data_IF_071657344125
#
_entry.id   IF_071657344125
#
_cell.length_a   1.000
_cell.length_b   1.000
_cell.length_c   1.000
_cell.angle_alpha   90.00
_cell.angle_beta   90.00
_cell.angle_gamma   90.00
#
_symmetry.space_group_name_H-M   'P 1'
#
loop_
_entity.id
_entity.type
_entity.pdbx_description
1 polymer ?
#
# COMPACT_ATOMS: atom_id res chain seq x y z
N UNK A 1 17.28 9.51 12.11
CA UNK A 1 16.33 10.12 13.06
C UNK A 1 16.22 8.78 13.94
N UNK A 2 16.44 8.65 15.41
CA UNK A 2 16.82 7.63 16.24
C UNK A 2 15.33 7.07 16.38
N UNK A 3 15.55 5.56 15.54
CA UNK A 3 13.71 5.04 15.98
C UNK A 3 13.90 4.66 17.14
N UNK A 4 12.56 4.99 17.65
CA UNK A 4 12.09 4.83 19.16
C UNK A 4 12.29 3.37 19.37
N UNK A 5 13.03 2.49 20.31
CA UNK A 5 13.09 1.20 20.57
C UNK A 5 12.40 0.94 21.96
N UNK A 6 11.21 1.43 22.08
CA UNK A 6 10.42 0.53 22.82
C UNK A 6 9.43 -0.08 22.35
N UNK A 7 9.00 -1.18 22.47
CA UNK A 7 8.56 -1.88 22.31
C UNK A 7 6.94 -1.94 22.11
N UNK A 8 6.27 -1.98 20.71
CA UNK A 8 4.69 -1.35 21.07
C UNK A 8 4.29 -2.05 22.31
N UNK A 9 3.07 -1.28 22.85
CA UNK A 9 2.15 -1.78 23.87
C UNK A 9 1.64 -3.20 23.30
N UNK A 10 1.75 -4.01 24.13
CA UNK A 10 0.65 -5.08 24.15
C UNK A 10 -1.40 -4.86 23.62
N UNK A 11 -1.71 -5.06 22.79
CA UNK A 11 -2.84 -5.07 22.40
C UNK A 11 -3.48 -5.85 23.49
N UNK A 12 -4.80 -5.28 24.02
CA UNK A 12 -5.96 -5.82 24.90
C UNK A 12 -6.16 -7.26 24.73
N UNK A 13 -6.32 -8.34 25.14
CA UNK A 13 -7.25 -9.49 25.20
C UNK A 13 -9.02 -8.95 23.97
N UNK A 14 -9.17 -8.04 24.35
CA UNK A 14 -10.57 -7.57 24.00
C UNK A 14 -10.53 -7.20 22.65
N UNK A 15 -9.13 -6.57 22.05
CA UNK A 15 -9.13 -6.36 21.11
C UNK A 15 -8.76 -7.62 19.87
N UNK A 16 -8.06 -8.49 20.18
CA UNK A 16 -8.11 -9.77 19.83
C UNK A 16 -9.51 -10.98 19.67
N UNK A 17 -10.32 -10.69 20.43
CA UNK A 17 -11.61 -11.24 20.76
C UNK A 17 -12.57 -10.30 19.50
N UNK A 18 -12.22 -8.98 19.62
CA UNK A 18 -12.70 -8.33 18.71
C UNK A 18 -12.58 -8.62 17.15
N UNK A 19 -11.25 -8.57 16.50
CA UNK A 19 -10.76 -9.30 15.44
C UNK A 19 -11.17 -10.53 15.11
N UNK A 20 -11.62 -11.82 16.40
CA UNK A 20 -12.04 -12.90 15.82
C UNK A 20 -13.70 -13.13 15.73
N UNK A 21 -14.38 -11.99 16.92
CA UNK A 21 -15.66 -12.29 16.57
C UNK A 21 -15.96 -11.54 15.05
N UNK A 22 -15.32 -10.45 14.67
CA UNK A 22 -15.25 -9.60 13.16
C UNK A 22 -14.86 -10.21 12.25
N UNK A 23 -13.86 -11.25 12.46
CA UNK A 23 -13.35 -11.99 11.07
C UNK A 23 -14.24 -13.18 10.58
N UNK A 24 -15.50 -13.79 11.82
CA UNK A 24 -15.90 -14.84 11.93
C UNK A 24 -17.59 -14.56 11.50
N UNK A 25 -17.81 -12.98 11.46
CA UNK A 25 -18.94 -12.91 10.65
C UNK A 25 -19.22 -13.04 9.29
N UNK A 26 -20.12 -13.66 8.55
CA UNK A 26 -20.29 -13.77 6.90
C UNK A 26 -20.66 -12.07 6.59
N UNK A 27 -19.37 -11.35 6.85
CA UNK A 27 -20.04 -10.14 5.83
C UNK A 27 -19.56 -10.36 4.45
N UNK A 28 -19.78 -10.96 3.42
CA UNK A 28 -20.43 -10.97 2.31
C UNK A 28 -19.38 -9.35 1.57
N UNK A 29 -19.05 -8.57 2.63
CA UNK A 29 -18.44 -6.85 2.08
C UNK A 29 -16.89 -7.03 2.42
N UNK A 30 -16.06 -7.64 1.11
CA UNK A 30 -14.60 -7.78 1.05
C UNK A 30 -14.23 -6.16 1.55
N UNK A 31 -14.89 -5.01 0.93
CA UNK A 31 -14.68 -3.66 0.69
C UNK A 31 -14.27 -2.89 2.53
N UNK A 32 -14.81 -3.75 3.52
CA UNK A 32 -15.39 -3.56 4.73
C UNK A 32 -13.56 -4.06 5.48
N UNK A 33 -13.82 -5.05 5.17
CA UNK A 33 -12.11 -5.83 5.78
C UNK A 33 -10.90 -4.78 5.15
N UNK A 34 -10.93 -4.70 4.04
CA UNK A 34 -9.91 -3.60 3.07
C UNK A 34 -9.55 -4.70 2.28
N UNK A 35 -9.87 -6.23 2.33
CA UNK A 35 -9.65 -7.33 1.30
C UNK A 35 -9.58 -7.53 0.01
N UNK A 36 -9.10 -7.18 -0.53
CA UNK A 36 -8.39 -6.90 -2.29
C UNK A 36 -7.40 -7.94 -2.59
N UNK A 37 -7.83 -9.09 -2.93
CA UNK A 37 -7.09 -9.93 -3.48
C UNK A 37 -6.56 -9.69 -4.38
N UNK A 38 -5.11 -9.50 -4.76
CA UNK A 38 -4.06 -9.48 -5.76
C UNK A 38 -4.28 -10.31 -7.05
N UNK A 39 -5.21 -9.60 -8.57
CA UNK A 39 -4.79 -10.26 -9.39
C UNK A 39 -3.89 -10.58 -9.75
N UNK A 40 -3.89 -12.28 -10.45
CA UNK A 40 -2.86 -13.18 -10.75
C UNK A 40 -1.62 -12.57 -11.65
N UNK A 41 -2.08 -11.83 -12.75
CA UNK A 41 -1.50 -11.19 -13.76
C UNK A 41 -0.71 -10.31 -13.19
N UNK A 42 -1.16 -9.19 -12.27
CA UNK A 42 -0.54 -7.79 -11.12
C UNK A 42 0.88 -8.90 -10.63
N UNK A 43 0.46 -9.93 -9.75
CA UNK A 43 1.08 -10.54 -8.95
C UNK A 43 2.46 -11.61 -9.93
N UNK A 44 2.12 -11.98 -11.07
CA UNK A 44 3.21 -12.33 -11.74
C UNK A 44 3.94 -11.47 -12.45
N UNK A 45 3.41 -10.17 -13.00
CA UNK A 45 4.15 -9.08 -12.86
C UNK A 45 5.46 -8.54 -12.51
N UNK A 46 4.79 -8.14 -11.02
CA UNK A 46 5.36 -7.98 -10.15
C UNK A 46 6.87 -8.98 -9.43
N UNK A 47 6.64 -10.20 -9.53
CA UNK A 47 7.54 -10.93 -9.55
C UNK A 47 8.37 -11.14 -10.77
N UNK A 48 7.88 -11.01 -11.42
CA UNK A 48 9.04 -11.12 -12.48
C UNK A 48 9.88 -10.25 -12.54
N UNK A 49 9.20 -8.81 -12.03
CA UNK A 49 10.37 -7.41 -12.08
C UNK A 49 11.00 -7.76 -10.85
N UNK A 50 11.03 -8.36 -9.24
CA UNK A 50 11.69 -8.91 -8.77
C UNK A 50 12.62 -10.08 -8.66
N UNK A 51 12.27 -10.81 -10.03
CA UNK A 51 13.25 -12.05 -9.99
C UNK A 51 14.29 -11.55 -10.93
N UNK A 52 14.06 -10.96 -11.72
CA UNK A 52 14.80 -10.62 -12.75
C UNK A 52 15.76 -9.80 -11.78
N UNK A 53 15.70 -9.08 -10.69
CA UNK A 53 16.63 -8.10 -10.16
C UNK A 53 17.10 -8.87 -9.05
N UNK A 54 16.63 -9.73 -8.19
CA UNK A 54 17.11 -10.64 -7.48
C UNK A 54 18.62 -11.08 -7.47
N UNK A 55 19.25 -10.57 -6.59
CA UNK A 55 21.07 -11.25 -6.81
C UNK A 55 20.88 -12.40 -5.97
N UNK A 56 21.28 -13.65 -6.22
CA UNK A 56 21.54 -14.47 -5.97
C UNK A 56 22.65 -14.69 -4.69
N UNK A 57 22.48 -14.78 -3.85
CA UNK A 57 23.86 -15.19 -2.61
C UNK A 57 23.94 -16.56 -2.35
N UNK A 58 25.05 -16.92 -3.15
CA UNK A 58 25.76 -18.47 -3.95
C UNK A 58 25.93 -19.02 -2.85
N UNK A 59 26.35 -17.89 -1.21
CA UNK A 59 27.22 -18.71 0.06
C UNK A 59 25.64 -19.04 1.11
N UNK A 60 24.20 -18.71 0.69
CA UNK A 60 23.47 -18.99 1.79
C UNK A 60 22.40 -19.88 0.71
N UNK A 61 22.61 -21.34 2.12
CA UNK A 61 21.59 -22.31 1.61
C UNK A 61 20.24 -22.40 1.94
N UNK A 62 19.95 -20.75 2.70
CA UNK A 62 18.45 -20.57 3.11
C UNK A 62 17.74 -19.51 2.07
N UNK A 63 16.59 -19.70 1.84
CA UNK A 63 16.24 -18.06 1.62
C UNK A 63 14.67 -18.01 2.36
N UNK A 64 14.77 -16.54 3.01
CA UNK A 64 13.76 -16.35 3.71
C UNK A 64 12.76 -15.39 3.50
N UNK A 65 11.43 -16.33 3.27
CA UNK A 65 10.55 -15.36 2.73
C UNK A 65 9.38 -15.15 3.46
N UNK A 66 8.47 -13.91 3.13
CA UNK A 66 7.05 -13.59 3.91
C UNK A 66 6.52 -12.76 2.96
N UNK A 67 5.28 -13.09 3.45
CA UNK A 67 3.79 -12.13 3.25
C UNK A 67 3.15 -12.18 4.83
N UNK A 68 3.44 -10.92 5.24
CA UNK A 68 2.50 -10.36 6.25
C UNK A 68 1.14 -10.57 6.82
N UNK A 69 0.58 -10.68 5.16
CA UNK A 69 -0.27 -10.08 4.67
C UNK A 69 -0.77 -11.42 3.95
N UNK A 70 -1.64 -12.76 4.14
CA UNK A 70 -0.79 -13.40 3.00
C UNK A 70 -2.20 -13.79 2.48
N UNK A 71 -3.60 -13.42 2.99
CA UNK A 71 -4.50 -13.67 2.21
C UNK A 71 -5.05 -14.92 1.60
N UNK A 72 -5.11 -15.53 0.43
CA UNK A 72 -4.95 -17.52 0.19
C UNK A 72 -3.58 -17.25 -0.34
N UNK A 73 -2.56 -16.76 -0.35
CA UNK A 73 -1.15 -17.22 -0.46
C UNK A 73 -0.50 -17.30 -2.21
N UNK A 74 -1.46 -15.98 -2.80
CA UNK A 74 -1.07 -16.26 -4.40
C UNK A 74 0.29 -15.41 -5.01
N UNK A 75 0.17 -14.28 -3.91
CA UNK A 75 1.75 -13.72 -3.95
C UNK A 75 2.80 -14.84 -3.49
N UNK A 76 3.19 -15.10 -2.55
CA UNK A 76 4.34 -16.86 -2.84
C UNK A 76 4.22 -17.48 -3.86
N UNK A 77 3.11 -17.72 -3.87
CA UNK A 77 3.31 -18.91 -5.12
C UNK A 77 3.58 -18.04 -6.31
N UNK A 78 3.21 -17.05 -6.66
CA UNK A 78 3.43 -16.27 -8.12
C UNK A 78 5.07 -16.29 -7.48
N UNK A 79 5.73 -15.81 -6.56
CA UNK A 79 7.09 -15.58 -6.82
C UNK A 79 7.69 -16.60 -6.68
N UNK A 80 7.23 -17.98 -5.95
CA UNK A 80 7.95 -18.84 -6.21
C UNK A 80 8.14 -19.61 -7.45
N UNK A 81 6.99 -19.55 -8.35
CA UNK A 81 6.64 -19.82 -9.54
C UNK A 81 7.85 -19.09 -10.28
N UNK A 82 7.68 -17.62 -10.71
CA UNK A 82 8.88 -16.70 -11.15
C UNK A 82 10.48 -17.20 -10.48
N UNK A 83 11.02 -17.10 -9.53
CA UNK A 83 12.22 -17.53 -9.02
C UNK A 83 12.82 -19.00 -9.96
N UNK A 84 11.53 -19.95 -10.10
CA UNK A 84 12.06 -21.61 -10.07
C UNK A 84 12.08 -21.75 -11.71
N UNK A 85 11.45 -20.73 -12.71
CA UNK A 85 12.09 -20.29 -13.96
C UNK A 85 13.33 -19.71 -14.30
N UNK A 86 14.13 -19.09 -13.44
CA UNK A 86 15.40 -18.80 -13.56
C UNK A 86 16.34 -19.88 -12.72
N UNK A 87 16.17 -20.88 -12.19
CA UNK A 87 16.40 -21.92 -11.49
C UNK A 87 17.42 -21.77 -10.44
N UNK A 88 17.36 -20.60 -9.79
CA UNK A 88 17.50 -19.61 -8.54
C UNK A 88 17.71 -20.18 -7.17
N UNK A 89 16.21 -21.03 -7.24
CA UNK A 89 16.14 -21.33 -5.64
C UNK A 89 15.92 -22.97 -5.61
N UNK A 90 16.23 -23.61 -6.95
CA UNK A 90 16.53 -24.80 -6.94
C UNK A 90 17.16 -26.16 -5.73
N UNK A 91 18.49 -25.17 -5.63
CA UNK A 91 19.46 -25.95 -4.35
C UNK A 91 19.06 -25.31 -2.86
N UNK A 92 18.20 -24.78 -2.67
CA UNK A 92 18.12 -23.79 -1.60
C UNK A 92 16.77 -24.29 -0.83
N UNK A 93 17.00 -24.07 0.93
CA UNK A 93 15.97 -24.36 1.59
C UNK A 93 14.77 -23.02 1.36
N UNK A 94 13.81 -23.62 1.20
CA UNK A 94 13.21 -22.02 1.27
C UNK A 94 12.61 -21.97 2.98
N UNK A 95 12.33 -20.52 3.32
CA UNK A 95 12.18 -21.11 4.94
C UNK A 95 10.56 -19.43 4.49
N UNK A 96 9.27 -19.89 5.12
CA UNK A 96 8.71 -19.30 4.20
C UNK A 96 7.79 -18.59 6.11
N UNK A 97 7.45 -17.40 5.94
CA UNK A 97 6.32 -16.91 6.65
C UNK A 97 5.02 -16.73 6.15
N UNK A 98 4.02 -17.14 6.40
CA UNK A 98 3.21 -16.46 6.04
C UNK A 98 1.97 -15.89 7.18
N UNK A 99 1.58 -14.82 7.49
CA UNK A 99 0.54 -14.51 8.70
C UNK A 99 -0.59 -13.24 7.86
N UNK A 100 -1.89 -13.80 8.40
CA UNK A 100 -3.25 -13.30 8.54
C UNK A 100 -3.63 -13.03 9.68
N UNK A 101 -4.82 -11.87 9.90
CA UNK A 101 -5.81 -12.12 11.14
C UNK A 101 -6.77 -13.04 10.93
N UNK A 102 -7.08 -13.24 9.89
CA UNK A 102 -7.95 -14.88 9.15
C UNK A 102 -7.72 -15.82 9.48
N UNK A 103 -7.90 -16.47 10.31
CA UNK A 103 -7.55 -17.75 10.64
C UNK A 103 -7.54 -18.93 8.95
N UNK A 104 -8.76 -18.59 8.32
CA UNK A 104 -8.93 -19.35 7.22
C UNK A 104 -8.28 -18.93 5.95
N UNK A 105 -8.06 -17.47 6.04
CA UNK A 105 -6.86 -17.37 5.15
C UNK A 105 -5.73 -18.12 5.06
N UNK A 106 -5.67 -18.14 6.28
CA UNK A 106 -4.00 -18.58 6.97
C UNK A 106 -4.24 -20.58 6.47
N UNK A 107 -5.45 -20.77 6.42
CA UNK A 107 -5.38 -22.39 6.30
C UNK A 107 -5.44 -22.71 4.72
N UNK A 108 -6.08 -21.47 4.00
CA UNK A 108 -5.80 -21.80 2.86
C UNK A 108 -4.34 -21.37 1.79
N UNK A 109 -3.65 -20.48 2.25
CA UNK A 109 -2.88 -19.56 2.04
C UNK A 109 -1.57 -21.03 2.15
N UNK A 110 -2.13 -21.76 3.55
CA UNK A 110 -0.84 -22.91 4.31
C UNK A 110 -0.90 -24.07 3.07
N UNK A 111 -2.51 -24.62 2.32
CA UNK A 111 -2.34 -25.54 1.80
C UNK A 111 -2.19 -25.44 0.35
N UNK A 112 -2.53 -24.12 -0.36
CA UNK A 112 -1.43 -23.76 -1.66
C UNK A 112 -0.50 -23.84 -1.84
N UNK A 113 0.28 -23.11 -0.68
CA UNK A 113 1.79 -23.19 -1.03
C UNK A 113 2.51 -24.59 -0.84
N UNK A 114 1.63 -25.31 0.13
CA UNK A 114 2.35 -26.65 0.71
C UNK A 114 2.15 -27.36 -0.48
N UNK A 115 0.91 -27.59 -1.20
CA UNK A 115 0.36 -28.51 -2.65
C UNK A 115 1.82 -27.67 -3.73
N UNK A 116 1.65 -26.50 -3.98
CA UNK A 116 2.74 -26.22 -4.93
C UNK A 116 4.20 -26.44 -4.87
N UNK A 117 4.81 -26.24 -3.36
CA UNK A 117 5.83 -26.54 -3.54
C UNK A 117 6.33 -28.27 -3.39
N UNK A 118 5.55 -28.97 -2.74
CA UNK A 118 5.06 -30.63 -2.86
C UNK A 118 5.48 -30.68 -4.64
N UNK A 119 4.25 -30.49 -5.32
CA UNK A 119 4.22 -30.69 -6.92
C UNK A 119 5.65 -29.72 -7.84
N UNK A 120 6.33 -29.10 -7.14
CA UNK A 120 7.56 -29.10 -8.00
C UNK A 120 8.63 -29.04 -6.84
N UNK A 121 8.54 -29.78 -6.27
CA UNK A 121 9.89 -30.52 -5.74
C UNK A 121 10.56 -29.61 -5.03
N UNK A 122 10.26 -28.31 -4.31
CA UNK A 122 10.71 -27.49 -3.75
C UNK A 122 10.93 -28.18 -2.37
N UNK A 123 12.45 -27.54 -1.43
CA UNK A 123 12.98 -28.30 -0.42
C UNK A 123 12.31 -26.93 0.85
N UNK A 124 11.01 -27.17 1.68
CA UNK A 124 10.83 -25.92 2.41
C UNK A 124 10.26 -25.74 3.85
N UNK A 125 10.39 -25.16 4.32
CA UNK A 125 9.54 -24.76 5.76
C UNK A 125 8.68 -24.29 5.82
N UNK A 126 7.13 -24.10 5.92
CA UNK A 126 6.31 -23.56 5.86
C UNK A 126 5.91 -23.14 7.70
N UNK A 127 5.82 -21.84 8.09
CA UNK A 127 5.62 -21.33 9.23
C UNK A 127 4.01 -19.95 8.76
N UNK A 128 2.74 -21.07 9.34
CA UNK A 128 1.72 -20.42 8.94
C UNK A 128 1.22 -20.23 10.15
N UNK A 129 0.88 -18.55 10.45
CA UNK A 129 0.30 -18.25 11.69
C UNK A 129 -0.46 -17.11 11.50
N UNK A 130 -1.93 -17.24 12.49
CA UNK A 130 -3.26 -16.32 12.46
C UNK A 130 -1.70 -15.19 13.74
N UNK A 131 -1.97 -14.44 12.65
CA UNK A 131 -1.18 -12.91 13.37
C UNK A 131 -1.49 -12.05 13.07
N UNK A 132 -1.53 -10.51 14.11
CA UNK A 132 -1.64 -9.31 13.52
C UNK A 132 0.02 -8.77 12.75
N UNK A 133 0.58 -8.48 11.78
CA UNK A 133 1.28 -8.21 11.52
C UNK A 133 2.12 -6.98 11.82
N UNK A 134 0.89 -6.02 11.75
CA UNK A 134 1.14 -4.50 12.59
C UNK A 134 1.72 -4.86 14.07
N UNK A 135 1.93 -5.69 14.76
CA UNK A 135 2.21 -5.98 16.34
C UNK A 135 3.46 -6.99 15.85
N UNK A 136 3.20 -8.22 15.21
CA UNK A 136 4.15 -9.02 15.02
C UNK A 136 5.45 -8.78 14.50
N UNK A 137 5.45 -7.97 13.26
CA UNK A 137 6.72 -7.44 12.86
C UNK A 137 7.82 -6.80 12.94
N UNK A 138 7.51 -6.58 14.61
CA UNK A 138 8.61 -5.65 15.27
C UNK A 138 9.80 -6.83 15.73
N UNK A 139 9.38 -8.19 16.40
CA UNK A 139 10.74 -9.47 16.64
C UNK A 139 11.07 -9.65 15.41
N UNK A 140 10.98 -9.54 14.35
CA UNK A 140 11.30 -9.97 13.52
C UNK A 140 11.88 -9.23 12.04
N UNK A 141 12.40 -7.56 12.07
CA UNK A 141 12.44 -6.94 11.81
C UNK A 141 13.93 -7.45 11.05
N UNK A 142 14.10 -6.73 9.61
CA UNK A 142 15.33 -6.72 9.09
C UNK A 142 15.49 -8.96 9.20
N UNK A 143 15.00 -9.64 9.02
CA UNK A 143 15.24 -10.81 9.15
C UNK A 143 14.86 -12.29 7.64
N UNK A 144 14.37 -10.86 6.66
CA UNK A 144 14.40 -11.51 5.63
C UNK A 144 14.36 -11.36 4.15
N UNK A 145 14.76 -12.41 3.39
CA UNK A 145 15.69 -12.03 2.14
C UNK A 145 14.55 -11.24 0.79
N UNK A 146 13.08 -11.81 1.71
CA UNK A 146 12.23 -11.34 0.44
C UNK A 146 10.85 -11.04 1.04
N UNK A 147 10.21 -9.99 0.78
CA UNK A 147 8.84 -9.53 1.43
C UNK A 147 8.40 -9.60 -0.01
N UNK A 148 6.77 -10.36 -0.02
CA UNK A 148 5.86 -9.86 -1.20
C UNK A 148 4.87 -9.83 -0.30
N UNK A 149 3.84 -8.80 -0.72
CA UNK A 149 2.48 -8.33 0.19
C UNK A 149 1.49 -7.97 -0.42
N UNK A 150 0.20 -7.73 -0.12
CA UNK A 150 -0.77 -6.67 -0.66
C UNK A 150 -1.32 -5.94 1.12
N UNK A 151 -0.89 -5.44 1.58
CA UNK A 151 -1.32 -4.61 2.63
C UNK A 151 -3.42 -4.53 2.60
N UNK A 152 -3.65 -4.53 3.92
CA UNK A 152 -5.24 -4.15 3.87
C UNK A 152 -5.32 -2.68 3.22
N UNK A 153 -6.44 -2.41 2.24
CA UNK A 153 -6.85 -1.12 2.05
C UNK A 153 -7.88 -0.15 2.35
N UNK A 154 -7.70 0.15 3.51
CA UNK A 154 -8.72 0.33 4.99
C UNK A 154 -8.03 1.57 5.77
N UNK A 155 -9.20 2.15 6.39
CA UNK A 155 -8.96 3.33 6.91
C UNK A 155 -9.80 2.66 8.60
N UNK A 156 -8.37 2.64 9.35
CA UNK A 156 -9.25 2.43 10.93
C UNK A 156 -10.45 3.70 11.52
N UNK A 157 -11.45 3.30 11.05
CA UNK A 157 -12.29 4.22 11.59
C UNK A 157 -13.82 2.98 11.95
N UNK A 158 -14.69 3.70 12.79
CA UNK A 158 -15.67 2.22 13.39
C UNK A 158 -17.03 2.44 11.64
N UNK A 159 -17.00 1.22 11.19
CA UNK A 159 -18.02 1.08 9.93
C UNK A 159 -19.30 1.03 10.63
N UNK A 160 -20.35 1.43 10.06
CA UNK A 160 -21.87 1.92 9.71
C UNK A 160 -22.19 0.67 9.72
N UNK A 161 -21.82 0.17 8.87
CA UNK A 161 -23.02 -1.44 8.95
C UNK A 161 -22.69 -2.01 9.78
N UNK A 162 -21.85 -2.30 10.64
CA UNK A 162 -21.53 -3.03 12.19
C UNK A 162 -23.13 -2.71 13.21
N UNK A 163 -23.33 -1.34 12.80
CA UNK A 163 -24.37 -0.51 13.83
C UNK A 163 -25.97 -1.35 13.45
N UNK A 164 -25.93 -2.10 12.00
CA UNK A 164 -27.29 -2.48 11.92
C UNK A 164 -27.87 -3.36 12.51
N UNK A 165 -26.84 -4.53 13.45
CA UNK A 165 -27.05 -5.88 13.17
C UNK A 165 -26.44 -6.46 14.45
N UNK A 166 -25.66 -5.36 15.53
CA UNK A 166 -25.84 -5.47 17.04
C UNK A 166 -25.59 -4.17 18.16
N UNK A 167 -26.22 -4.95 19.03
CA UNK A 167 -26.85 -4.72 20.60
C UNK A 167 -26.09 -2.89 20.76
N UNK A 168 -26.18 -2.33 21.29
CA UNK A 168 -25.40 -0.88 22.04
C UNK A 168 -24.52 -1.18 22.36
N UNK A 169 -24.31 -2.09 23.45
CA UNK A 169 -23.16 -2.25 24.37
C UNK A 169 -22.45 -3.15 23.27
N UNK A 170 -22.50 -3.96 22.25
CA UNK A 170 -21.41 -3.92 21.40
C UNK A 170 -20.58 -2.94 20.43
N UNK A 171 -21.91 -2.41 19.92
CA UNK A 171 -21.05 -0.74 19.37
C UNK A 171 -20.15 -0.34 20.33
N UNK A 172 -20.36 0.03 21.30
CA UNK A 172 -19.44 0.73 22.60
C UNK A 172 -18.25 0.13 22.58
N UNK A 173 -18.23 -1.26 22.94
CA UNK A 173 -17.21 -2.28 22.48
C UNK A 173 -16.23 -1.89 21.35
N UNK A 174 -16.87 -2.24 19.96
CA UNK A 174 -16.40 -2.25 19.17
C UNK A 174 -15.71 -0.47 18.63
N UNK A 175 -16.05 0.38 19.00
CA UNK A 175 -15.44 1.95 19.09
C UNK A 175 -14.31 1.55 19.59
N UNK A 176 -14.07 1.18 21.37
CA UNK A 176 -13.38 1.85 21.85
C UNK A 176 -11.78 0.32 21.46
N UNK A 177 -12.20 -0.53 20.73
CA UNK A 177 -11.31 -1.42 20.24
C UNK A 177 -10.76 -0.87 19.03
N UNK A 178 -11.55 -0.35 17.84
CA UNK A 178 -10.77 0.54 17.14
C UNK A 178 -10.22 1.56 17.52
N UNK A 179 -10.33 2.82 18.58
CA UNK A 179 -10.05 3.69 19.05
C UNK A 179 -8.43 3.68 19.82
N UNK A 180 -8.35 2.26 20.56
CA UNK A 180 -7.11 1.96 21.05
C UNK A 180 -6.27 1.54 20.09
N UNK A 181 -6.67 0.67 19.11
CA UNK A 181 -5.77 0.22 17.99
C UNK A 181 -5.24 1.64 17.35
N UNK A 182 -6.27 2.43 16.60
CA UNK A 182 -5.71 3.56 15.92
C UNK A 182 -4.96 4.16 16.66
N UNK A 183 -4.94 4.55 18.22
CA UNK A 183 -3.58 5.11 19.36
C UNK A 183 -2.78 4.06 18.77
N UNK A 184 -2.79 2.91 19.14
CA UNK A 184 -1.38 2.04 18.48
C UNK A 184 -0.76 2.47 17.47
N UNK A 185 -1.71 2.22 16.61
CA UNK A 185 -0.84 2.50 14.83
C UNK A 185 -0.39 3.73 14.56
N UNK A 186 -1.10 5.10 15.61
CA UNK A 186 -0.11 6.59 15.51
C UNK A 186 0.99 6.36 15.91
N UNK A 187 0.91 5.90 17.37
CA UNK A 187 2.09 5.77 17.90
C UNK A 187 3.47 4.76 17.11
N UNK A 188 3.79 3.30 16.89
CA UNK A 188 4.08 2.79 16.00
C UNK A 188 4.50 3.13 15.29
N UNK A 189 3.52 3.61 13.83
CA UNK A 189 3.55 4.00 12.50
C UNK A 189 4.00 5.45 12.47
N UNK A 190 4.52 6.05 12.99
CA UNK A 190 4.65 7.27 13.10
C UNK A 190 5.34 7.80 11.82
N UNK A 191 5.95 6.81 10.53
CA UNK A 191 6.54 7.39 9.18
C UNK A 191 5.00 7.36 8.68
N UNK A 192 4.14 6.52 8.73
CA UNK A 192 3.24 6.33 7.96
C UNK A 192 2.05 6.81 8.29
N UNK A 193 1.70 8.06 9.50
CA UNK A 193 0.87 8.51 9.83
C UNK A 193 1.32 10.06 8.87
N UNK A 194 -0.21 10.64 8.29
CA UNK A 194 -0.14 12.11 7.74
C UNK A 194 0.73 13.50 8.81
N UNK A 195 0.94 14.28 7.98
CA UNK A 195 1.23 15.62 8.86
C UNK A 195 -0.13 15.76 9.88
N UNK A 196 0.56 16.88 10.72
CA UNK A 196 -0.40 17.64 11.52
C UNK A 196 -2.10 17.85 10.48
N UNK A 197 -1.86 18.61 10.03
CA UNK A 197 -2.49 19.68 8.84
C UNK A 197 -3.79 18.50 8.31
N UNK A 198 -3.32 17.28 8.33
CA UNK A 198 -4.12 15.95 7.38
C UNK A 198 -4.79 15.39 8.10
N UNK A 199 -4.15 15.33 9.65
CA UNK A 199 -4.38 14.28 10.70
C UNK A 199 -6.02 14.27 11.58
N UNK A 200 -7.07 14.23 10.91
CA UNK A 200 -8.39 14.07 11.57
C UNK A 200 -8.95 12.41 11.23
N UNK A 201 -8.18 12.40 10.13
CA UNK A 201 -8.49 10.45 9.02
C UNK A 201 -8.39 9.46 10.27
N UNK A 202 -8.79 8.93 10.09
CA UNK A 202 -8.60 7.45 10.96
C UNK A 202 -7.05 6.81 9.90
N UNK A 203 -6.26 5.92 11.23
CA UNK A 203 -4.58 5.50 10.32
C UNK A 203 -5.12 4.50 9.12
N UNK A 204 -4.33 4.84 7.88
CA UNK A 204 -4.43 3.83 6.98
C UNK A 204 -3.73 2.86 6.46
N UNK A 205 -4.22 1.54 6.99
CA UNK A 205 -3.86 0.18 6.99
C UNK A 205 -2.61 0.11 5.65
N UNK A 206 -2.75 0.58 4.48
CA UNK A 206 -1.82 0.13 3.41
C UNK A 206 -0.49 0.81 3.73
N UNK A 207 -0.54 2.16 3.97
CA UNK A 207 0.44 2.97 4.63
C UNK A 207 1.37 2.35 5.59
N UNK A 208 1.11 1.93 6.43
CA UNK A 208 1.40 0.91 7.79
C UNK A 208 1.61 -0.25 7.35
N UNK A 209 1.27 -0.92 6.90
CA UNK A 209 1.33 -2.23 5.91
C UNK A 209 2.78 -2.07 4.68
N UNK A 210 2.81 -1.01 4.43
CA UNK A 210 4.07 -0.96 3.27
C UNK A 210 5.05 -1.05 4.11
N UNK A 211 5.29 0.34 5.51
CA UNK A 211 6.11 0.65 6.31
C UNK A 211 6.24 -1.01 7.25
N UNK A 212 5.52 -1.71 7.67
CA UNK A 212 5.45 -3.31 7.72
C UNK A 212 6.82 -4.01 6.82
N UNK A 213 6.00 -4.32 5.86
CA UNK A 213 6.69 -4.62 4.45
C UNK A 213 8.22 -4.36 4.37
N UNK A 214 8.60 -3.26 4.50
CA UNK A 214 9.73 -2.47 4.32
C UNK A 214 11.03 -2.70 5.57
N UNK A 215 10.55 -2.65 6.76
CA UNK A 215 10.96 -2.96 7.80
C UNK A 215 11.46 -4.52 8.60
N UNK A 216 10.86 -5.88 7.42
CA UNK A 216 10.99 -6.86 7.72
C UNK A 216 11.98 -7.36 6.88
N UNK A 217 12.07 -6.62 5.83
CA UNK A 217 12.96 -6.98 4.77
C UNK A 217 14.65 -7.07 5.12
N UNK A 218 15.94 -7.55 5.18
CA UNK A 218 17.32 -7.38 5.26
C UNK A 218 17.77 -6.06 4.34
N UNK A 219 19.17 -5.50 5.10
CA UNK A 219 19.54 -4.31 4.22
C UNK A 219 19.88 -4.62 2.80
N UNK A 220 20.04 -5.87 2.37
CA UNK A 220 19.99 -6.73 1.25
C UNK A 220 19.14 -7.18 0.33
N UNK A 221 18.00 -7.10 1.08
CA UNK A 221 16.38 -8.20 0.99
C UNK A 221 15.32 -7.46 -0.38
N UNK A 222 14.91 -7.72 -0.60
CA UNK A 222 13.86 -6.90 -1.49
C UNK A 222 12.37 -7.28 -1.32
N UNK A 223 11.72 -6.72 -1.73
CA UNK A 223 10.47 -6.43 -1.23
C UNK A 223 9.24 -6.22 -2.43
N UNK A 224 8.36 -6.70 -2.66
CA UNK A 224 7.04 -6.37 -3.82
C UNK A 224 5.99 -6.14 -3.08
N UNK A 225 5.42 -4.64 -3.39
CA UNK A 225 4.37 -4.49 -2.54
C UNK A 225 3.10 -3.69 -3.74
N UNK A 226 1.94 -4.74 -3.40
CA UNK A 226 0.85 -4.20 -3.92
C UNK A 226 0.38 -3.08 -3.26
N UNK A 227 0.18 -1.85 -3.65
CA UNK A 227 -0.89 -0.57 -2.90
C UNK A 227 -1.74 -0.12 -3.44
N UNK A 228 -2.37 0.83 -2.77
CA UNK A 228 -3.17 2.32 -3.71
C UNK A 228 -2.22 3.01 -4.28
N UNK A 229 -2.81 3.31 -5.74
CA UNK A 229 -1.64 4.53 -6.53
C UNK A 229 -1.58 5.74 -5.25
N UNK A 230 -2.73 6.04 -4.51
CA UNK A 230 -2.04 7.31 -3.73
C UNK A 230 -1.11 7.52 -3.04
N UNK A 231 -0.57 6.32 -2.79
CA UNK A 231 0.83 6.51 -2.25
C UNK A 231 1.69 7.09 -2.66
N UNK A 232 1.49 7.25 -3.98
CA UNK A 232 2.96 7.57 -4.68
C UNK A 232 2.62 9.36 -5.50
N UNK A 233 1.35 9.31 -5.21
CA UNK A 233 0.80 10.47 -5.59
C UNK A 233 -0.15 11.75 -4.80
N UNK A 234 -0.33 11.53 -3.33
CA UNK A 234 -1.19 11.94 -2.55
C UNK A 234 -0.73 12.84 -1.69
N UNK A 235 -0.58 14.10 -1.06
CA UNK A 235 0.04 14.88 0.21
C UNK A 235 -0.13 13.71 1.58
N UNK A 236 -0.88 13.56 1.88
CA UNK A 236 -1.24 12.56 3.04
C UNK A 236 0.44 11.65 3.04
N UNK A 237 0.65 10.86 2.24
CA UNK A 237 1.47 9.88 1.96
C UNK A 237 3.07 10.44 1.58
N UNK A 238 3.31 11.80 1.58
CA UNK A 238 4.20 12.05 1.57
C UNK A 238 5.51 12.14 2.27
N UNK A 239 5.48 11.58 3.60
CA UNK A 239 6.52 11.16 4.22
C UNK A 239 6.67 9.69 4.25
N UNK A 240 5.55 8.75 4.24
CA UNK A 240 5.88 7.32 4.00
C UNK A 240 7.43 7.33 2.68
N UNK A 241 6.41 8.33 1.80
CA UNK A 241 7.12 8.17 0.02
C UNK A 241 8.50 8.71 0.21
N UNK A 242 9.18 9.80 0.84
CA UNK A 242 10.57 10.31 0.93
C UNK A 242 10.75 9.17 1.19
N UNK A 243 10.42 8.55 3.10
CA UNK A 243 11.03 7.58 3.72
C UNK A 243 11.66 6.18 3.01
N UNK A 244 10.93 5.86 1.98
CA UNK A 244 10.79 4.95 0.99
C UNK A 244 11.81 5.11 0.08
N UNK A 245 11.76 6.40 -0.41
CA UNK A 245 12.80 6.80 -1.42
C UNK A 245 14.55 6.96 -0.96
N UNK A 246 14.30 7.59 0.21
CA UNK A 246 15.59 8.08 1.04
C UNK A 246 16.16 6.94 1.31
N UNK A 247 15.63 5.67 1.66
CA UNK A 247 15.92 4.58 2.57
C UNK A 247 16.22 3.30 1.86
N UNK A 248 15.22 3.05 0.60
CA UNK A 248 15.35 2.18 -0.30
C UNK A 248 15.75 2.57 -1.92
N UNK A 249 16.34 1.34 -2.29
CA UNK A 249 16.31 1.96 -3.83
C UNK A 249 14.76 0.97 -4.64
N UNK A 250 14.37 2.29 -4.68
CA UNK A 250 13.29 1.79 -5.91
C UNK A 250 13.15 1.36 -7.43
N UNK A 251 13.30 0.50 -7.31
CA UNK A 251 13.50 -0.26 -8.83
C UNK A 251 12.56 -0.09 -9.76
N UNK A 252 11.43 -0.62 -9.52
CA UNK A 252 10.10 -0.27 -10.56
C UNK A 252 9.27 0.14 -9.70
N UNK A 253 8.29 1.05 -10.09
CA UNK A 253 6.65 0.71 -9.94
C UNK A 253 5.36 0.91 -11.10
N UNK A 254 4.84 0.04 -11.01
CA UNK A 254 3.90 -0.69 -12.00
C UNK A 254 2.36 0.34 -11.90
N UNK A 255 2.00 1.05 -12.90
CA UNK A 255 0.55 1.42 -12.30
C UNK A 255 -0.79 1.36 -13.01
N UNK A 256 -1.73 0.69 -12.35
CA UNK A 256 -2.65 0.21 -12.69
C UNK A 256 -3.89 0.73 -12.78
N UNK A 257 -4.40 1.62 -13.79
CA UNK A 257 -5.83 2.42 -13.67
C UNK A 257 -6.95 1.85 -13.25
N UNK A 258 -7.84 2.64 -12.55
CA UNK A 258 -8.89 2.14 -12.10
C UNK A 258 -9.74 1.24 -12.76
N UNK A 259 -9.30 2.15 -14.21
CA UNK A 259 -10.14 1.45 -15.81
C UNK A 259 -10.20 0.14 -15.65
N UNK A 260 -9.26 -0.43 -15.69
CA UNK A 260 -8.60 -2.08 -15.77
C UNK A 260 -9.81 -2.93 -14.73
N UNK A 261 -10.55 -2.18 -13.74
CA UNK A 261 -11.50 -2.80 -13.01
C UNK A 261 -10.57 -4.38 -12.36
N UNK A 262 -9.60 -4.29 -11.88
CA UNK A 262 -8.69 -5.10 -11.25
C UNK A 262 -9.30 -5.64 -9.37
N UNK A 263 -10.12 -4.92 -9.28
CA UNK A 263 -10.71 -4.97 -7.93
C UNK A 263 -12.08 -4.87 -8.26
N UNK A 264 -12.78 -5.43 -8.84
CA UNK A 264 -14.36 -5.81 -8.66
C UNK A 264 -15.20 -4.53 -9.27
N UNK A 265 -16.03 -4.27 -7.94
CA UNK A 265 -16.82 -2.95 -8.18
C UNK A 265 -15.62 -1.77 -7.88
N UNK A 266 -14.65 -1.70 -7.38
CA UNK A 266 -14.12 -1.11 -6.66
C UNK A 266 -13.39 0.19 -7.98
N UNK A 267 -13.51 1.46 -7.62
CA UNK A 267 -12.81 2.17 -8.85
C UNK A 267 -11.43 2.49 -8.06
N UNK A 268 -10.84 1.90 -8.24
CA UNK A 268 -9.20 2.16 -7.40
C UNK A 268 -8.35 1.54 -8.18
N UNK A 269 -7.36 2.70 -8.67
CA UNK A 269 -6.33 2.93 -9.26
C UNK A 269 -5.18 2.11 -8.23
N UNK A 270 -4.29 1.20 -8.50
CA UNK A 270 -3.28 0.63 -7.70
C UNK A 270 -1.55 0.59 -8.42
N UNK A 271 -0.67 0.26 -7.96
CA UNK A 271 0.61 0.37 -8.77
C UNK A 271 1.21 -0.97 -7.45
N UNK A 272 2.11 -1.17 -8.11
CA UNK A 272 2.49 -2.29 -7.59
C UNK A 272 4.29 -1.99 -7.10
N UNK A 273 4.77 -1.94 -6.16
CA UNK A 273 6.79 -1.48 -6.26
C UNK A 273 7.63 -2.19 -5.20
N UNK A 274 8.75 -2.75 -6.44
CA UNK A 274 9.58 -3.26 -6.33
C UNK A 274 10.65 -2.85 -5.48
N UNK A 275 11.44 -2.57 -4.57
CA UNK A 275 12.47 -2.20 -4.19
C UNK A 275 13.76 -3.10 -3.10
N UNK A 276 14.77 -2.50 -3.36
CA UNK A 276 15.93 -3.04 -2.47
C UNK A 276 16.58 -2.40 -1.00
N UNK A 277 16.53 -2.87 -0.50
CA UNK A 277 17.41 -2.28 0.57
C UNK A 277 18.83 -2.17 0.73
N UNK A 278 19.23 -1.49 1.34
CA UNK A 278 20.71 -0.98 1.77
C UNK A 278 20.90 0.17 0.37
N UNK A 279 20.37 0.27 -0.56
CA UNK A 279 20.70 1.01 -1.86
C UNK A 279 20.14 2.34 -1.68
N UNK A 280 20.74 3.10 -2.46
CA UNK A 280 19.83 4.50 -2.25
C UNK A 280 20.16 5.14 -4.04
N UNK A 281 20.59 4.36 -4.90
CA UNK A 281 21.08 4.64 -6.40
C UNK A 281 19.78 4.08 -7.09
N UNK A 282 19.15 5.40 -7.45
CA UNK A 282 17.97 5.38 -8.15
C UNK A 282 18.04 4.65 -9.21
N UNK A 283 18.08 3.91 -9.95
CA UNK A 283 17.26 3.49 -11.30
C UNK A 283 16.31 2.52 -11.49
N UNK A 284 15.52 3.84 -11.02
CA UNK A 284 14.09 3.45 -11.37
C UNK A 284 13.16 3.59 -12.80
N UNK A 285 12.51 2.44 -12.83
CA UNK A 285 11.80 2.22 -14.30
C UNK A 285 10.05 2.70 -14.05
N UNK A 286 9.34 2.95 -14.68
CA UNK A 286 7.85 3.46 -14.72
C UNK A 286 7.06 2.49 -15.70
N UNK A 287 6.20 1.58 -15.03
CA UNK A 287 5.61 0.76 -16.27
C UNK A 287 3.73 1.34 -15.90
N UNK A 288 3.24 2.08 -17.32
CA UNK A 288 1.80 2.44 -16.81
C UNK A 288 0.79 1.32 -17.86
N UNK A 289 0.17 0.56 -17.27
CA UNK A 289 -0.42 -0.82 -17.97
C UNK A 289 -1.89 0.12 -18.70
N UNK A 290 -1.83 -0.35 -19.93
CA UNK A 290 -3.43 0.33 -20.51
C UNK A 290 -4.29 -1.02 -20.77
N UNK A 291 -3.87 -2.03 -20.85
CA UNK A 291 -4.93 -3.39 -20.37
C UNK A 291 -3.86 -4.38 -19.88
N UNK A 292 -4.14 -5.24 -19.17
CA UNK A 292 -3.75 -6.28 -18.18
C UNK A 292 -2.24 -6.59 -18.41
N UNK A 293 -2.15 -6.98 -20.22
CA UNK A 293 -0.96 -7.44 -20.74
C UNK A 293 0.21 -6.18 -21.56
N UNK A 294 -0.93 -5.34 -21.61
CA UNK A 294 0.18 -3.98 -22.19
C UNK A 294 0.51 -3.12 -21.64
N UNK A 295 1.60 -2.56 -21.37
CA UNK A 295 2.09 -1.38 -20.96
C UNK A 295 3.25 -0.73 -21.46
N UNK A 296 3.56 0.62 -21.18
CA UNK A 296 4.27 1.36 -21.28
C UNK A 296 5.70 1.73 -20.41
N UNK A 297 6.69 1.36 -20.47
CA UNK A 297 7.90 1.39 -19.85
C UNK A 297 8.63 2.93 -19.93
N UNK A 298 9.50 3.53 -18.77
CA UNK A 298 9.90 4.31 -18.83
C UNK A 298 10.85 3.92 -18.05
N UNK A 299 12.33 4.50 -17.90
CA UNK A 299 13.61 4.16 -17.48
C UNK A 299 13.60 5.55 -16.87
N UNK A 300 13.71 5.97 -15.45
CA UNK A 300 13.46 7.30 -14.90
C UNK A 300 15.13 8.18 -15.41
N UNK A 301 15.05 9.20 -16.13
CA UNK A 301 16.50 9.80 -15.86
C UNK A 301 16.94 11.15 -15.13
N UNK A 302 18.19 10.99 -15.11
CA UNK A 302 18.51 11.73 -13.74
C UNK A 302 18.14 13.24 -13.25
N UNK A 303 17.60 13.92 -14.53
CA UNK A 303 16.94 15.09 -14.24
C UNK A 303 15.66 14.92 -13.79
N UNK A 304 14.97 13.99 -14.38
CA UNK A 304 13.27 14.20 -14.11
C UNK A 304 13.77 13.05 -12.61
N UNK A 305 14.38 12.33 -12.34
CA UNK A 305 14.46 12.28 -10.54
C UNK A 305 15.21 13.04 -9.66
N UNK A 306 15.76 14.18 -9.96
CA UNK A 306 15.82 15.11 -8.95
C UNK A 306 14.76 16.07 -8.64
N UNK A 307 13.79 16.27 -10.25
CA UNK A 307 12.14 17.49 -10.17
C UNK A 307 11.70 16.22 -9.32
N UNK A 308 11.40 15.35 -9.44
CA UNK A 308 10.66 14.00 -8.37
C UNK A 308 10.64 14.31 -6.92
N UNK A 309 12.57 14.24 -6.91
CA UNK A 309 12.86 14.32 -5.40
C UNK A 309 12.57 15.57 -5.11
N UNK A 310 12.51 16.98 -6.06
CA UNK A 310 12.00 18.21 -4.82
C UNK A 310 10.86 18.58 -4.69
N UNK A 311 10.08 17.40 -5.50
CA UNK A 311 8.46 17.40 -5.47
C UNK A 311 7.88 16.66 -4.43
N UNK A 312 9.13 15.98 -3.33
CA UNK A 312 8.37 14.79 -2.56
C UNK A 312 7.78 13.62 -3.26
N UNK A 313 8.92 13.26 -4.10
CA UNK A 313 8.64 12.01 -4.46
C UNK A 313 7.52 11.43 -5.19
N UNK A 314 6.31 12.64 -5.49
CA UNK A 314 5.72 12.48 -6.26
C UNK A 314 5.51 12.29 -7.70
N UNK A 315 4.74 10.99 -8.29
CA UNK A 315 4.90 10.56 -9.26
C UNK A 315 3.70 10.96 -10.31
N UNK A 316 3.55 11.83 -11.27
CA UNK A 316 2.51 12.06 -12.00
C UNK A 316 1.54 10.76 -13.07
N UNK A 317 1.76 9.44 -11.91
CA UNK A 317 1.42 8.05 -12.53
C UNK A 317 -0.27 8.35 -13.78
N UNK A 318 -1.07 9.29 -13.56
CA UNK A 318 -1.88 9.02 -14.08
C UNK A 318 -1.92 10.13 -15.71
N UNK A 319 -1.39 11.45 -15.24
CA UNK A 319 -0.77 11.86 -16.57
C UNK A 319 0.08 11.80 -17.27
N UNK A 320 1.05 10.61 -16.81
CA UNK A 320 2.40 10.20 -17.14
C UNK A 320 3.34 10.55 -16.82
N UNK A 321 4.86 10.06 -16.92
CA UNK A 321 5.90 10.74 -17.09
C UNK A 321 6.32 11.88 -17.83
N UNK A 322 5.31 11.86 -18.80
CA UNK A 322 5.77 12.51 -20.12
C UNK A 322 5.27 13.94 -19.81
N UNK A 323 4.41 14.31 -18.82
CA UNK A 323 4.00 15.73 -18.01
C UNK A 323 4.66 16.43 -17.14
N UNK A 324 5.71 15.73 -16.96
CA UNK A 324 6.84 16.04 -16.00
C UNK A 324 8.24 17.53 -16.57
N UNK A 325 8.66 17.10 -18.04
CA UNK A 325 9.15 18.37 -18.23
C UNK A 325 8.06 19.31 -18.73
N UNK A 326 6.89 19.56 -18.65
CA UNK A 326 5.63 20.74 -18.99
C UNK A 326 5.86 21.05 -17.27
N UNK A 327 5.64 20.34 -16.29
CA UNK A 327 5.60 20.60 -15.02
C UNK A 327 6.86 21.13 -14.57
N UNK A 328 8.03 20.94 -15.15
CA UNK A 328 9.43 21.28 -14.64
C UNK A 328 9.20 23.47 -15.44
N UNK A 329 8.62 22.79 -16.43
CA UNK A 329 9.05 24.61 -17.20
C UNK A 329 7.58 25.29 -16.28
N UNK A 330 6.59 25.05 -15.89
CA UNK A 330 5.60 25.46 -15.17
C UNK A 330 6.27 25.47 -13.81
N UNK A 331 6.83 25.48 -13.04
CA UNK A 331 7.56 26.00 -11.70
C UNK A 331 8.75 27.31 -12.17
N UNK A 332 8.51 27.35 -13.37
CA UNK A 332 9.70 28.71 -13.61
C UNK A 332 8.67 29.80 -13.86
N UNK A 333 7.37 29.72 -13.72
CA UNK A 333 6.60 30.45 -14.06
C UNK A 333 6.17 30.87 -12.64
N UNK A 334 5.34 32.41 -12.14
CA UNK A 334 5.09 32.81 -10.71
C UNK A 334 4.07 32.03 -10.32
N UNK A 335 4.41 31.45 -9.03
CA UNK A 335 3.46 30.79 -8.42
C UNK A 335 1.91 31.57 -7.76
N UNK A 336 1.09 30.42 -7.41
CA UNK A 336 0.17 31.06 -7.18
C UNK A 336 -0.39 31.54 -5.65
N UNK A 337 0.98 31.38 -5.07
CA UNK A 337 0.97 32.87 -3.82
C UNK A 337 1.48 33.65 -4.28
N UNK A 338 2.39 33.57 -5.16
CA UNK A 338 3.14 34.74 -5.78
C UNK A 338 2.28 35.86 -6.34
N UNK A 339 0.70 35.24 -7.25
CA UNK A 339 -0.04 35.70 -8.06
C UNK A 339 -0.86 36.59 -7.22
N UNK A 340 -1.41 36.01 -6.16
CA UNK A 340 -2.15 36.16 -4.96
C UNK A 340 -1.52 37.17 -4.25
N UNK A 341 -0.51 37.14 -3.93
CA UNK A 341 0.67 38.39 -3.12
C UNK A 341 0.49 39.52 -4.23
N UNK A 342 0.51 39.83 -5.29
CA UNK A 342 0.93 40.71 -6.09
C UNK A 342 -0.48 41.06 -6.76
N UNK A 343 -1.59 40.49 -6.64
CA UNK A 343 -2.85 40.93 -7.43
C UNK A 343 -4.05 41.35 -6.32
N UNK A 344 -3.53 41.13 -4.83
CA UNK A 344 -4.34 40.92 -4.23
C UNK A 344 -5.74 39.76 -4.15
N UNK A 345 -5.69 38.95 -4.91
CA UNK A 345 -6.39 37.87 -5.47
C UNK A 345 -6.32 36.99 -3.98
N UNK A 346 -7.32 35.78 -3.77
CA UNK A 346 -6.93 35.13 -2.71
C UNK A 346 -7.78 33.56 -3.22
N UNK A 347 -6.90 32.64 -3.49
CA UNK A 347 -7.70 31.06 -3.85
C UNK A 347 -8.44 30.98 -2.61
N UNK A 348 -9.54 30.22 -3.00
CA UNK A 348 -10.31 30.00 -1.85
C UNK A 348 -10.66 28.27 -2.41
N UNK A 349 -10.86 27.32 -1.23
CA UNK A 349 -11.57 26.26 -0.92
C UNK A 349 -12.49 26.38 -2.70
N UNK A 350 -13.51 25.66 -3.39
CA UNK A 350 -14.45 25.39 -3.86
C UNK A 350 -15.86 25.44 -2.62
N UNK A 351 -16.63 25.87 -3.45
CA UNK A 351 -18.08 25.81 -2.45
C UNK A 351 -18.35 24.14 -2.49
N UNK A 352 -18.11 23.69 -1.08
CA UNK A 352 -19.04 22.37 -1.00
C UNK A 352 -20.63 22.54 -0.75
N UNK A 353 -21.03 22.04 -1.69
CA UNK A 353 -22.99 22.45 -1.62
C UNK A 353 -23.24 21.56 -0.04
N UNK A 354 -22.46 20.57 0.32
CA UNK A 354 -23.37 20.25 1.80
C UNK A 354 -23.06 21.38 2.49
N UNK A 355 -22.08 22.45 2.65
CA UNK A 355 -21.74 23.30 3.75
C UNK A 355 -22.48 23.98 3.35
N UNK A 356 -23.06 24.63 2.01
CA UNK A 356 -23.79 26.04 2.01
C UNK A 356 -25.00 25.56 1.60
N UNK A 357 -25.33 24.42 1.38
CA UNK A 357 -26.77 23.79 1.48
C UNK A 357 -27.78 24.66 2.25
N UNK A 358 -28.13 25.32 3.00
CA UNK A 358 -28.77 25.84 3.94
C UNK A 358 -28.63 27.36 3.50
N UNK A 359 -27.93 27.77 2.59
CA UNK A 359 -27.60 29.04 1.58
C UNK A 359 -27.84 29.28 0.59
N UNK A 360 -28.19 28.08 0.25
CA UNK A 360 -28.43 28.32 -1.56
C UNK A 360 -30.13 28.62 -1.61
N UNK A 361 -30.46 29.39 -2.28
CA UNK A 361 -31.73 29.89 -2.69
C UNK A 361 -32.02 29.59 -4.01
N UNK A 362 -33.79 29.28 -4.15
CA UNK A 362 -34.05 28.73 -5.36
C UNK A 362 -33.73 29.63 -6.41
N UNK A 363 -33.96 31.10 -6.01
CA UNK A 363 -33.41 32.20 -7.38
C UNK A 363 -32.46 33.28 -6.04
N UNK A 364 -32.00 33.88 -7.19
CA UNK A 364 -30.60 34.06 -6.55
C UNK A 364 -29.75 35.14 -7.91
N UNK A 365 -28.83 36.43 -7.22
CA UNK A 365 -27.83 36.91 -8.21
C UNK A 365 -27.05 36.29 -9.16
N UNK A 366 -26.50 34.83 -8.04
CA UNK A 366 -24.92 34.27 -8.74
C UNK A 366 -25.94 32.95 -8.75
N UNK A 367 -25.73 32.36 -10.07
CA UNK A 367 -25.60 30.83 -10.33
C UNK A 367 -25.11 29.91 -9.56
N UNK A 368 -25.52 28.72 -8.97
CA UNK A 368 -24.58 28.08 -8.61
C UNK A 368 -24.64 26.27 -9.46
N UNK A 369 -23.77 26.52 -9.98
CA UNK A 369 -23.75 25.23 -11.23
C UNK A 369 -23.69 24.16 -10.44
N UNK A 370 -23.66 22.96 -10.73
CA UNK A 370 -23.95 22.00 -10.42
C UNK A 370 -22.86 21.36 -11.37
N UNK A 371 -22.19 20.21 -11.36
CA UNK A 371 -21.44 19.27 -12.13
C UNK A 371 -22.28 18.85 -13.63
N UNK A 372 -23.39 18.23 -13.01
CA UNK A 372 -24.51 17.58 -14.03
C UNK A 372 -25.33 18.69 -15.38
N UNK A 373 -24.70 19.84 -14.74
CA UNK A 373 -25.60 21.04 -15.52
C UNK A 373 -24.36 21.75 -16.36
N UNK A 374 -23.77 21.46 -16.61
CA UNK A 374 -22.14 21.89 -17.49
C UNK A 374 -22.61 20.74 -18.27
N UNK A 375 -23.00 21.20 -19.33
CA UNK A 375 -22.49 20.17 -20.50
C UNK A 375 -21.04 20.52 -21.33
N UNK A 376 -20.48 19.13 -22.04
CA UNK A 376 -19.04 18.47 -22.34
C UNK A 376 -19.36 19.77 -23.72
N UNK A 377 -18.20 20.51 -23.87
CA UNK A 377 -18.12 21.07 -25.29
C UNK A 377 -17.28 20.24 -26.06
#
# INVERSE_FOLDING_TARGET
>A
MKISSKAPHKLSEEYYQFVDAFTQTDFEDEKILGKFYTDFDIAASMMRVLSQYYVYDSFSSELRIIDPFCGDGRLIISLLSELRKSERISAKRLLISIWDIDVNAVNTAKCEIAQFCESTGLKYELDARQADAFVEYYAVRGKYDICVTNPPWSLLKPQKLFSKNNSEEAMVGYRNAIEQYDSYMKAAFTISQPSSKYGKWGTNLARCGTEVALRLIKSSGFCGIVSPASLLNDQVSSRLRSWIFENYKVINVSYYPAELKLYGSADISSITIVVKGGETDQSLSVRIYSDKDTYKEKKIEKAVFEYIKRTGFCIPLKTGIEAIPIMMYLEQLPSTDEFCAATGLSFTRELDETRVKEKLLPTGKIEFAKGYMVDRY
#
